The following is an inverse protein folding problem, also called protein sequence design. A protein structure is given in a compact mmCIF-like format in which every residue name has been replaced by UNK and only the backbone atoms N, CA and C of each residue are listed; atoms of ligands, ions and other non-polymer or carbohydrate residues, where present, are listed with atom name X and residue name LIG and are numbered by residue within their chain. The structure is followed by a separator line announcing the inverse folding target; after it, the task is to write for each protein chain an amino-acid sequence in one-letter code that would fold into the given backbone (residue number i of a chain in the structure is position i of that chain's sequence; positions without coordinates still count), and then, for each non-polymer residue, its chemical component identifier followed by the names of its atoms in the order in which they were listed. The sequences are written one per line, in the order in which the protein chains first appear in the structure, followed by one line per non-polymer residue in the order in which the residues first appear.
data_IF_774489752846
#
_entry.id   IF_774489752846
#
_cell.length_a   1.000
_cell.length_b   1.000
_cell.length_c   1.000
_cell.angle_alpha   90.00
_cell.angle_beta   90.00
_cell.angle_gamma   90.00
#
_symmetry.space_group_name_H-M   'P 1'
#
loop_
_entity.id
_entity.type
_entity.pdbx_description
1 polymer ?
#
# COMPACT_ATOMS: atom_id res chain seq x y z
N UNK A 1 -19.85 11.65 4.15
CA UNK A 1 -18.77 11.03 4.39
C UNK A 1 -17.80 11.11 3.91
N UNK A 2 -16.46 10.95 3.94
CA UNK A 2 -15.41 10.66 2.97
C UNK A 2 -15.42 8.90 3.01
N UNK A 3 -15.31 8.82 1.35
CA UNK A 3 -15.35 6.93 1.69
C UNK A 3 -14.14 6.35 2.10
N UNK A 4 -14.07 5.51 2.89
CA UNK A 4 -13.01 4.52 3.33
C UNK A 4 -11.88 4.41 2.64
N UNK A 5 -10.72 4.49 2.33
CA UNK A 5 -10.15 3.89 1.53
C UNK A 5 -8.83 3.12 2.49
N UNK A 6 -8.86 1.93 1.90
CA UNK A 6 -7.15 1.26 1.59
C UNK A 6 -6.19 1.08 0.82
N UNK A 7 -5.46 1.61 1.38
CA UNK A 7 -3.91 1.69 0.04
C UNK A 7 -3.70 0.41 0.12
N UNK A 8 -3.21 -0.25 -1.30
CA UNK A 8 -2.50 -1.44 -1.46
C UNK A 8 -1.37 -1.22 -2.11
N UNK A 9 0.13 -0.98 -2.03
CA UNK A 9 1.30 -0.50 -1.96
C UNK A 9 1.70 -2.15 -3.15
N UNK A 10 2.00 -1.77 -4.22
CA UNK A 10 2.71 -2.87 -5.12
C UNK A 10 1.24 -3.83 -5.44
N UNK A 11 1.58 -5.18 -5.51
CA UNK A 11 1.07 -6.55 -5.36
C UNK A 11 1.50 -7.97 -5.25
N UNK A 12 0.74 -8.73 -5.12
CA UNK A 12 1.56 -10.07 -4.77
C UNK A 12 0.19 -10.94 -5.66
N UNK A 13 0.79 -11.68 -7.01
CA UNK A 13 0.00 -13.02 -7.40
C UNK A 13 -0.42 -14.01 -6.85
N UNK A 14 -0.29 -14.44 -5.39
CA UNK A 14 -0.53 -15.79 -5.05
C UNK A 14 -1.82 -14.89 -3.72
N UNK A 15 -1.82 -14.12 -3.26
CA UNK A 15 -2.58 -13.46 -1.86
C UNK A 15 -2.80 -12.24 -2.56
N UNK A 16 -2.33 -11.04 -3.30
CA UNK A 16 -3.11 -10.10 -3.80
C UNK A 16 -4.62 -9.84 -3.49
N UNK A 17 -5.19 -10.62 -4.10
CA UNK A 17 -6.61 -11.17 -4.31
C UNK A 17 -7.34 -11.10 -2.51
N UNK A 18 -6.68 -11.79 -1.99
CA UNK A 18 -7.39 -12.05 -0.70
C UNK A 18 -7.27 -10.74 0.25
N UNK A 19 -6.39 -9.98 0.27
CA UNK A 19 -6.48 -8.48 0.30
C UNK A 19 -7.74 -7.51 0.01
N UNK A 20 -7.49 -7.34 -1.23
CA UNK A 20 -8.72 -7.01 -1.77
C UNK A 20 -10.05 -7.64 -1.28
N UNK A 21 -10.53 -8.76 -1.25
CA UNK A 21 -11.62 -9.19 -0.94
C UNK A 21 -11.90 -8.98 0.92
N UNK A 22 -10.79 -8.95 1.24
CA UNK A 22 -11.06 -8.62 3.16
C UNK A 22 -11.02 -7.35 3.15
N UNK A 23 -10.52 -6.23 1.84
CA UNK A 23 -10.96 -4.89 2.14
C UNK A 23 -12.36 -4.34 2.16
N UNK A 24 -13.02 -4.91 1.16
CA UNK A 24 -14.07 -4.88 0.58
C UNK A 24 -15.08 -5.29 1.49
N UNK A 25 -14.77 -6.91 1.58
CA UNK A 25 -16.08 -6.95 3.02
C UNK A 25 -16.02 -6.57 4.37
N UNK A 26 -14.76 -5.10 4.28
CA UNK A 26 -14.77 -4.78 5.37
C UNK A 26 -16.02 -3.57 5.28
N UNK A 27 -16.17 -3.52 4.07
CA UNK A 27 -16.67 -2.04 3.72
C UNK A 27 -15.47 -0.42 3.32
N UNK A 28 -13.87 -1.42 2.81
CA UNK A 28 -13.60 -0.68 3.05
C UNK A 28 -13.74 -0.31 1.37
N UNK A 29 -12.85 0.50 0.72
CA UNK A 29 -12.27 1.18 -0.95
C UNK A 29 -10.72 0.89 -0.84
N UNK A 30 -10.30 -0.40 -1.36
CA UNK A 30 -9.37 -0.68 -1.89
C UNK A 30 -8.86 -0.04 -3.34
N UNK A 31 -7.63 0.92 -3.07
CA UNK A 31 -6.63 1.50 -4.18
C UNK A 31 -5.48 1.16 -4.35
N UNK A 32 -5.08 0.79 -5.69
CA UNK A 32 -3.50 -0.06 -5.55
C UNK A 32 -3.08 0.68 -6.30
N UNK A 33 -1.59 1.32 -5.68
CA UNK A 33 -0.49 1.95 -5.98
C UNK A 33 0.38 0.87 -6.70
N UNK A 34 0.68 0.82 -7.79
CA UNK A 34 1.96 -0.25 -8.42
C UNK A 34 2.44 0.36 -9.55
N UNK A 35 3.66 -0.37 -9.97
CA UNK A 35 4.85 0.58 -10.81
C UNK A 35 3.98 0.13 -11.98
N UNK A 36 3.18 -1.47 -12.10
CA UNK A 36 2.59 -1.67 -13.69
C UNK A 36 1.52 -2.62 -13.01
N UNK A 37 0.77 -1.96 -12.93
CA UNK A 37 -0.88 -2.56 -12.62
C UNK A 37 -1.48 -3.73 -13.34
N UNK A 38 -1.10 -4.11 -14.21
CA UNK A 38 -1.51 -4.99 -15.54
C UNK A 38 -0.71 -6.10 -14.79
N UNK A 39 0.00 -6.66 -14.49
CA UNK A 39 0.77 -7.53 -13.72
C UNK A 39 0.08 -8.58 -12.80
N UNK A 40 -0.98 -7.73 -11.85
CA UNK A 40 -2.09 -8.34 -11.45
C UNK A 40 -3.79 -8.54 -11.57
N UNK A 41 -3.89 -9.62 -12.53
CA UNK A 41 -4.94 -9.38 -12.87
C UNK A 41 -5.60 -9.66 -12.08
N UNK A 42 -6.16 -9.79 -11.34
CA UNK A 42 -7.82 -10.11 -9.61
C UNK A 42 -7.73 -8.05 -9.64
N UNK A 43 -6.69 -6.89 -9.97
CA UNK A 43 -7.37 -5.47 -9.53
C UNK A 43 -8.42 -5.42 -10.85
N UNK A 44 -8.35 -5.72 -11.88
CA UNK A 44 -9.11 -5.35 -13.21
C UNK A 44 -10.68 -5.92 -13.07
N UNK A 45 -10.40 -7.68 -12.97
CA UNK A 45 -11.22 -8.88 -12.40
C UNK A 45 -12.06 -7.66 -11.07
N UNK A 46 -11.73 -7.49 -9.88
CA UNK A 46 -12.42 -6.49 -9.02
C UNK A 46 -13.10 -5.87 -9.13
N UNK A 47 -12.29 -4.61 -10.23
CA UNK A 47 -12.93 -3.48 -9.97
C UNK A 47 -12.02 -2.46 -9.25
N UNK A 48 -10.68 -2.88 -9.35
CA UNK A 48 -9.76 -2.33 -7.66
C UNK A 48 -9.67 -0.94 -8.60
N UNK A 49 -9.81 0.32 -8.01
CA UNK A 49 -9.08 1.27 -8.13
C UNK A 49 -7.55 1.41 -8.35
N UNK A 50 -7.12 1.96 -9.21
CA UNK A 50 -5.28 1.40 -9.97
C UNK A 50 -4.73 2.57 -9.99
N UNK A 51 -3.45 3.34 -9.40
CA UNK A 51 -2.85 4.12 -9.95
C UNK A 51 -1.05 3.97 -9.98
N UNK A 52 -0.72 3.80 -11.35
CA UNK A 52 0.26 3.67 -11.76
C UNK A 52 1.20 4.76 -11.39
N UNK A 53 2.08 4.32 -10.16
CA UNK A 53 3.09 5.26 -9.44
C UNK A 53 4.71 4.06 -9.34
N UNK A 54 5.96 4.81 -9.18
CA UNK A 54 6.94 4.51 -9.08
C UNK A 54 6.89 3.71 -7.39
N UNK A 55 6.53 2.39 -7.21
CA UNK A 55 6.42 1.34 -6.10
C UNK A 55 8.22 1.42 -4.86
N UNK A 56 9.11 1.52 -5.26
CA UNK A 56 10.29 1.92 -4.74
C UNK A 56 10.62 3.52 -5.15
N UNK A 57 9.97 4.77 -4.90
CA UNK A 57 10.32 6.03 -4.89
C UNK A 57 9.25 6.26 -3.35
N UNK A 58 9.49 6.38 -2.94
CA UNK A 58 9.15 7.29 -1.08
C UNK A 58 8.14 8.11 -1.68
N UNK A 59 9.40 9.30 -1.84
CA UNK A 59 8.34 10.60 -2.48
C UNK A 59 7.16 10.50 -3.26
N UNK A 60 7.51 9.72 -4.39
CA UNK A 60 6.17 9.13 -5.29
C UNK A 60 5.02 8.63 -4.69
N UNK A 61 5.18 7.96 -4.08
CA UNK A 61 4.08 7.14 -3.13
C UNK A 61 3.56 8.05 -2.45
N UNK A 62 4.00 9.33 -1.21
CA UNK A 62 3.68 9.93 -0.62
C UNK A 62 2.70 11.14 -1.39
N UNK A 63 3.47 11.36 -2.45
CA UNK A 63 2.92 12.26 -3.35
C UNK A 63 0.96 11.58 -3.41
N UNK A 64 1.30 10.70 -4.23
CA UNK A 64 -0.05 9.85 -4.41
C UNK A 64 -1.02 9.59 -3.48
N UNK A 65 -0.27 9.43 -2.50
CA UNK A 65 -1.31 9.40 -0.70
C UNK A 65 -1.86 10.80 -0.78
N UNK A 66 -0.86 11.51 -0.98
CA UNK A 66 -1.64 12.95 -0.47
C UNK A 66 -2.60 13.85 -1.24
N UNK A 67 -2.35 13.66 -2.21
CA UNK A 67 -3.57 13.22 -3.42
C UNK A 67 -4.99 12.95 -3.10
N UNK A 68 -4.72 11.54 -2.85
CA UNK A 68 -5.84 10.39 -2.28
C UNK A 68 -6.56 11.21 -1.16
N UNK A 69 -5.42 11.41 -0.03
CA UNK A 69 -6.38 12.00 1.30
C UNK A 69 -7.02 13.58 0.78
N UNK A 70 -7.22 14.25 -0.12
CA UNK A 70 -7.91 15.21 -0.91
C UNK A 70 -9.55 14.46 -1.01
N UNK A 71 -9.64 13.53 -1.37
CA UNK A 71 -11.02 12.46 -1.75
C UNK A 71 -11.64 11.53 -0.83
N UNK A 72 -10.43 11.01 0.12
CA UNK A 72 -10.71 10.02 0.18
C UNK A 72 -10.15 9.84 2.03
N UNK A 73 -10.95 9.49 2.77
CA UNK A 73 -10.55 8.95 4.39
C UNK A 73 -9.16 7.71 4.08
N UNK A 74 -8.74 7.83 3.97
CA UNK A 74 -7.23 6.77 4.25
C UNK A 74 -7.45 5.83 5.49
N UNK A 75 -7.76 4.72 4.99
CA UNK A 75 -7.38 4.78 7.19
C UNK A 75 -6.09 3.40 7.16
N UNK A 76 -5.44 2.89 5.99
CA UNK A 76 -4.33 2.47 6.06
C UNK A 76 -3.59 1.92 4.94
N UNK A 77 -2.52 1.97 5.01
CA UNK A 77 -1.48 1.78 3.82
C UNK A 77 -0.82 0.51 4.27
N UNK A 78 -0.76 -0.52 3.20
CA UNK A 78 -0.59 -1.75 3.18
C UNK A 78 0.72 -1.98 2.49
N UNK A 79 1.65 -2.91 2.03
CA UNK A 79 1.82 -3.86 1.28
C UNK A 79 2.42 -4.75 1.30
N UNK A 80 2.98 -5.78 -0.17
CA UNK A 80 2.59 -7.04 0.12
C UNK A 80 4.21 -7.79 0.24
N UNK A 81 4.60 -8.36 1.20
CA UNK A 81 6.03 -8.94 0.85
C UNK A 81 6.62 -9.31 -0.65
N UNK A 82 7.95 -9.44 -0.76
CA UNK A 82 8.61 -9.39 -2.32
C UNK A 82 10.19 -10.04 -2.00
N UNK A 83 10.80 -9.74 -2.96
CA UNK A 83 12.07 -10.32 -3.20
C UNK A 83 13.09 -9.35 -2.21
N UNK A 84 12.71 -7.75 -2.07
CA UNK A 84 13.14 -7.06 -0.79
C UNK A 84 12.38 -6.54 0.57
N UNK A 85 12.84 -6.81 1.61
CA UNK A 85 12.04 -6.70 2.67
C UNK A 85 12.24 -5.52 2.92
N UNK A 86 12.85 -4.35 1.79
CA UNK A 86 13.10 -2.85 1.76
C UNK A 86 11.41 -2.08 1.96
N UNK A 87 10.57 -3.00 1.18
CA UNK A 87 8.98 -1.75 1.29
C UNK A 87 8.53 -1.59 2.72
N UNK A 88 8.55 -2.99 3.32
CA UNK A 88 8.32 -2.63 4.80
C UNK A 88 8.64 -1.41 5.42
N UNK A 89 9.66 -1.02 5.13
CA UNK A 89 10.57 0.04 5.65
C UNK A 89 9.86 1.18 5.06
N UNK A 90 9.47 1.34 3.77
CA UNK A 90 8.66 2.18 2.80
C UNK A 90 7.43 2.08 3.74
N UNK A 91 6.58 1.30 3.54
CA UNK A 91 5.36 1.60 4.39
C UNK A 91 5.27 2.13 5.65
N UNK A 92 6.32 1.86 6.90
CA UNK A 92 6.31 2.36 7.86
C UNK A 92 6.78 3.81 7.81
N UNK A 93 7.43 4.29 7.38
CA UNK A 93 7.85 5.89 6.94
C UNK A 93 6.53 6.16 6.43
N UNK A 94 5.80 6.06 5.44
CA UNK A 94 4.14 6.28 4.88
C UNK A 94 3.36 6.24 5.97
N UNK A 95 3.11 5.08 6.70
CA UNK A 95 1.87 5.43 7.76
C UNK A 95 2.41 6.81 8.99
N UNK A 96 3.65 6.50 8.98
CA UNK A 96 4.55 7.75 10.33
C UNK A 96 3.96 9.11 9.35
N UNK A 97 4.40 9.24 8.48
CA UNK A 97 3.85 10.72 7.34
C UNK A 97 2.93 11.15 7.57
N UNK A 98 2.05 10.07 7.60
CA UNK A 98 0.10 10.07 7.40
C UNK A 98 -0.71 10.48 8.57
N UNK A 99 0.29 9.82 10.09
CA UNK A 99 -0.20 9.63 11.03
C UNK A 99 -1.37 8.47 11.03
N UNK A 100 -1.20 7.36 10.73
CA UNK A 100 -1.87 6.02 10.41
C UNK A 100 -0.95 5.08 10.95
N UNK A 101 -2.06 3.63 11.82
CA UNK A 101 -1.61 3.15 12.21
C UNK A 101 -0.29 2.37 11.48
N UNK A 102 0.90 1.82 11.69
CA UNK A 102 1.85 0.97 11.33
C UNK A 102 2.85 0.83 11.83
N UNK A 103 3.93 0.00 11.46
CA UNK A 103 5.25 -0.55 12.59
C UNK A 103 6.06 0.92 12.87
N UNK A 104 7.15 0.98 13.49
CA UNK A 104 7.94 1.92 14.00
C UNK A 104 9.18 1.78 12.47
N UNK A 105 9.44 2.64 11.92
CA UNK A 105 10.54 2.71 10.78
C UNK A 105 11.75 2.18 11.40
N UNK A 106 11.83 2.57 12.82
CA UNK A 106 13.15 2.23 13.23
C UNK A 106 13.49 0.71 13.53
N UNK A 107 12.58 0.09 13.71
CA UNK A 107 12.52 -1.07 14.57
C UNK A 107 12.38 -2.10 13.17
N UNK A 108 11.90 -1.82 11.88
CA UNK A 108 11.28 -2.13 10.88
C UNK A 108 13.14 -2.39 10.25
N UNK A 109 13.51 -1.27 9.92
CA UNK A 109 14.69 -0.84 9.24
C UNK A 109 16.07 -1.91 9.89
N UNK A 110 16.16 -2.12 11.14
CA UNK A 110 17.15 -2.67 12.22
C UNK A 110 16.42 -4.38 11.77
N UNK A 111 15.06 -4.98 11.98
CA UNK A 111 14.66 -5.78 11.02
C UNK A 111 15.28 -6.87 10.19
N UNK A 112 15.17 -5.71 8.98
CA UNK A 112 15.72 -6.28 7.85
C UNK A 112 17.05 -6.20 7.39
N UNK A 113 17.79 -5.09 8.55
CA UNK A 113 19.36 -5.59 8.41
C UNK A 113 19.68 -6.83 9.36
N UNK A 114 20.55 -8.03 8.25
CA UNK A 114 20.74 -8.93 8.52
C UNK A 114 22.05 -9.34 8.96
N UNK A 115 23.15 -7.94 8.84
CA UNK A 115 24.34 -8.16 8.76
C UNK A 115 25.43 -7.35 9.93
N UNK A 116 24.39 -6.24 10.32
CA UNK A 116 24.48 -5.51 11.27
C UNK A 116 24.35 -5.85 12.69
#
# INVERSE_FOLDING_TARGET
MSRRALILVGGHRANGLLYVQAAQRLELHPIALASDPTQYDYLAAEGVETIRVDTDNLDALTHACARLRATYDICGIIAFGGLHESRHVTIAKLCRHFALPGQNPVSVERCSDKFT
#
